data_IF_822104285862
#
_entry.id   IF_822104285862
#
_cell.length_a   1.000
_cell.length_b   1.000
_cell.length_c   1.000
_cell.angle_alpha   90.00
_cell.angle_beta   90.00
_cell.angle_gamma   90.00
#
_symmetry.space_group_name_H-M   'P 1'
#
loop_
_entity.id
_entity.type
_entity.pdbx_description
1 polymer ?
#
# COMPACT_ATOMS: atom_id res chain seq x y z
N UNK A 1 -18.28 -54.27 21.93
CA UNK A 1 -18.56 -53.15 23.12
C UNK A 1 -17.14 -52.65 23.88
N UNK A 2 -17.07 -52.71 23.52
CA UNK A 2 -15.22 -51.67 23.95
C UNK A 2 -16.06 -50.08 24.86
N UNK A 3 -15.54 -49.79 26.02
CA UNK A 3 -16.29 -48.45 25.93
C UNK A 3 -15.60 -47.03 25.55
N UNK A 4 -16.75 -46.78 25.57
CA UNK A 4 -15.94 -44.90 24.92
C UNK A 4 -15.21 -44.27 25.75
N UNK A 5 -13.97 -44.05 26.14
CA UNK A 5 -13.24 -43.38 27.33
C UNK A 5 -13.99 -41.72 26.33
N UNK A 6 -14.78 -41.44 26.89
CA UNK A 6 -15.07 -39.46 26.83
C UNK A 6 -14.24 -39.02 26.80
N UNK A 7 -13.42 -38.32 25.66
CA UNK A 7 -12.40 -37.18 25.55
C UNK A 7 -13.27 -36.24 26.35
N UNK A 8 -12.62 -35.66 27.37
CA UNK A 8 -13.05 -34.48 28.45
C UNK A 8 -12.36 -33.70 27.38
N UNK A 9 -13.06 -32.80 27.00
CA UNK A 9 -12.82 -30.99 25.82
C UNK A 9 -11.71 -30.55 27.22
N UNK A 10 -11.10 -30.01 26.50
CA UNK A 10 -9.92 -29.14 27.37
C UNK A 10 -10.40 -27.83 27.79
N UNK A 11 -10.65 -27.80 29.52
CA UNK A 11 -11.51 -26.79 29.80
C UNK A 11 -10.56 -25.54 30.53
N UNK A 12 -10.77 -24.60 30.88
CA UNK A 12 -10.32 -23.24 31.69
C UNK A 12 -10.11 -23.69 33.29
N UNK A 13 -9.05 -23.74 33.86
CA UNK A 13 -9.07 -23.97 35.42
C UNK A 13 -8.21 -23.15 35.88
N UNK A 14 -8.94 -22.51 37.31
CA UNK A 14 -7.94 -21.64 37.66
C UNK A 14 -7.18 -22.56 39.14
N UNK A 15 -5.92 -22.14 39.17
CA UNK A 15 -5.28 -22.97 40.69
C UNK A 15 -5.11 -21.16 41.48
N UNK A 16 -5.76 -21.03 42.76
CA UNK A 16 -5.50 -20.32 43.50
C UNK A 16 -4.57 -20.65 44.43
N UNK A 17 -2.97 -20.13 44.71
CA UNK A 17 -1.96 -20.46 45.71
C UNK A 17 -1.95 -18.97 46.95
N UNK A 18 -2.28 -19.80 47.69
CA UNK A 18 -2.45 -18.00 48.86
C UNK A 18 -1.37 -18.67 49.41
N UNK A 19 -0.56 -17.61 49.77
CA UNK A 19 0.67 -17.11 50.11
C UNK A 19 0.66 -17.06 52.02
N UNK A 20 2.01 -17.03 52.56
CA UNK A 20 1.81 -16.72 54.05
C UNK A 20 2.01 -15.27 54.45
N UNK A 21 0.99 -14.86 55.08
CA UNK A 21 0.90 -13.01 55.15
C UNK A 21 2.11 -12.64 55.98
N UNK A 22 3.28 -13.53 56.53
CA UNK A 22 4.22 -13.10 57.42
C UNK A 22 5.81 -13.63 55.79
N UNK A 23 5.28 -14.03 55.06
CA UNK A 23 6.20 -13.32 54.14
C UNK A 23 7.04 -11.82 53.92
N UNK A 24 8.24 -12.28 54.02
CA UNK A 24 9.15 -11.11 53.90
C UNK A 24 9.36 -10.63 52.36
N UNK A 25 9.31 -9.35 51.86
CA UNK A 25 9.52 -9.07 50.69
C UNK A 25 10.81 -9.45 49.93
N UNK A 26 12.03 -10.32 50.78
CA UNK A 26 12.83 -11.24 50.25
C UNK A 26 12.67 -12.48 50.46
N UNK A 27 11.36 -13.24 50.20
CA UNK A 27 11.12 -14.73 50.51
C UNK A 27 10.62 -15.09 48.51
N UNK A 28 11.81 -15.98 48.51
CA UNK A 28 12.02 -16.01 47.10
C UNK A 28 10.55 -17.16 46.01
N UNK A 29 9.76 -17.43 47.60
CA UNK A 29 8.22 -18.14 46.91
C UNK A 29 7.50 -17.67 45.60
N UNK A 30 7.55 -16.55 45.58
CA UNK A 30 6.42 -15.49 44.49
C UNK A 30 7.37 -15.82 43.36
N UNK A 31 8.56 -15.49 43.17
CA UNK A 31 9.94 -15.78 42.42
C UNK A 31 10.38 -16.86 41.45
N UNK A 32 10.12 -17.95 42.67
CA UNK A 32 9.46 -19.53 42.04
C UNK A 32 8.31 -19.76 41.61
N UNK A 33 7.71 -19.20 41.86
CA UNK A 33 6.19 -19.84 41.67
C UNK A 33 5.78 -18.96 40.58
N UNK A 34 6.36 -17.79 39.86
CA UNK A 34 6.19 -17.37 38.76
C UNK A 34 7.25 -17.79 37.64
N UNK A 35 8.02 -19.00 38.01
CA UNK A 35 9.16 -19.45 36.99
C UNK A 35 8.24 -21.65 37.02
N UNK A 36 7.77 -21.74 37.94
CA UNK A 36 7.53 -22.73 38.24
C UNK A 36 5.89 -23.16 37.68
N UNK A 37 4.95 -22.23 37.45
CA UNK A 37 3.85 -22.64 37.17
C UNK A 37 3.48 -22.41 35.51
N UNK A 38 4.29 -21.58 34.87
CA UNK A 38 4.29 -22.15 33.43
C UNK A 38 5.06 -22.64 32.57
N UNK A 39 6.04 -23.95 33.76
CA UNK A 39 6.35 -25.13 33.25
C UNK A 39 5.06 -26.20 33.42
N UNK A 40 4.57 -26.25 34.21
CA UNK A 40 3.41 -27.10 34.39
C UNK A 40 2.00 -26.21 33.65
N UNK A 41 2.19 -25.78 32.41
CA UNK A 41 1.69 -25.44 31.46
C UNK A 41 0.37 -24.23 31.96
N UNK A 42 0.90 -23.37 33.20
CA UNK A 42 -0.21 -22.55 33.30
C UNK A 42 0.15 -20.88 31.83
N UNK A 43 -0.59 -20.95 31.46
CA UNK A 43 -1.36 -19.61 30.58
C UNK A 43 -1.46 -18.40 31.03
N UNK A 44 -1.05 -18.06 32.43
CA UNK A 44 -1.25 -16.38 32.95
C UNK A 44 -1.17 -16.86 34.24
N UNK A 45 -0.48 -15.52 34.74
CA UNK A 45 -0.46 -15.49 36.74
C UNK A 45 -1.22 -14.70 36.92
N UNK A 46 -2.07 -14.09 37.81
CA UNK A 46 -2.31 -12.79 38.52
C UNK A 46 -1.65 -12.74 40.48
N UNK A 47 -1.13 -11.90 40.54
CA UNK A 47 -0.85 -11.70 41.99
C UNK A 47 -1.94 -10.88 42.22
N UNK A 48 -1.88 -10.94 43.63
CA UNK A 48 -3.12 -10.94 44.31
C UNK A 48 -3.00 -10.00 45.63
N UNK A 49 -3.24 -9.06 45.91
CA UNK A 49 -2.51 -8.49 47.76
C UNK A 49 -3.88 -8.15 48.11
N UNK A 50 -4.86 -9.04 48.81
CA UNK A 50 -6.39 -8.41 49.11
C UNK A 50 -6.22 -8.31 50.90
N UNK A 51 -6.89 -6.95 51.05
CA UNK A 51 -6.60 -6.31 52.45
C UNK A 51 -7.14 -7.52 53.39
N UNK A 52 -6.49 -8.36 54.24
CA UNK A 52 -7.59 -9.39 55.08
C UNK A 52 -7.30 -10.93 54.96
N UNK A 53 -7.04 -11.03 53.86
CA UNK A 53 -6.96 -12.88 53.13
C UNK A 53 -5.12 -12.82 52.51
N UNK A 54 -4.53 -11.98 52.63
CA UNK A 54 -2.84 -12.34 52.58
C UNK A 54 -2.82 -12.26 50.80
N UNK A 55 -1.11 -11.99 50.37
CA UNK A 55 -0.90 -12.48 49.37
C UNK A 55 -1.52 -14.04 48.72
N UNK A 56 -1.42 -13.95 47.39
CA UNK A 56 -2.28 -15.26 46.54
C UNK A 56 -1.93 -15.18 45.24
N UNK A 57 -1.42 -15.84 44.86
CA UNK A 57 -1.12 -16.30 43.50
C UNK A 57 -2.06 -16.96 42.33
N UNK A 58 -3.04 -16.25 41.41
CA UNK A 58 -3.73 -16.94 40.35
C UNK A 58 -3.12 -17.71 39.36
N UNK A 59 -3.23 -18.67 39.48
CA UNK A 59 -2.74 -19.51 37.60
C UNK A 59 -3.50 -20.08 37.00
N UNK A 60 -3.62 -19.52 35.60
CA UNK A 60 -4.84 -20.20 34.48
C UNK A 60 -4.17 -20.70 33.89
N UNK A 61 -5.18 -22.14 33.76
CA UNK A 61 -5.04 -23.12 32.51
C UNK A 61 -5.81 -23.81 31.61
N UNK A 62 -4.99 -24.35 30.31
CA UNK A 62 -6.17 -25.16 29.85
C UNK A 62 -5.50 -26.14 29.84
N UNK A 63 -6.43 -27.55 30.10
CA UNK A 63 -5.86 -28.45 30.55
C UNK A 63 -6.78 -29.65 30.67
N UNK A 64 -6.78 -30.80 29.91
CA UNK A 64 -8.01 -31.85 29.87
C UNK A 64 -7.46 -32.64 31.36
N UNK A 65 -8.00 -32.10 32.25
CA UNK A 65 -7.69 -32.19 33.79
C UNK A 65 -8.88 -31.74 34.51
N UNK A 66 -9.32 -32.65 35.63
CA UNK A 66 -9.97 -32.30 36.58
C UNK A 66 -9.18 -31.30 37.69
N UNK A 67 -10.21 -30.12 38.31
CA UNK A 67 -9.82 -28.84 39.03
C UNK A 67 -8.88 -29.75 40.14
N UNK A 68 -9.21 -30.65 40.79
CA UNK A 68 -8.70 -31.09 41.60
C UNK A 68 -7.62 -32.29 41.22
N UNK A 69 -7.31 -32.51 39.93
CA UNK A 69 -6.03 -33.36 39.42
C UNK A 69 -4.93 -32.19 39.00
N UNK A 70 -5.54 -31.46 39.00
CA UNK A 70 -4.57 -29.92 38.73
C UNK A 70 -4.01 -29.16 40.13
N UNK A 71 -4.61 -29.47 40.71
CA UNK A 71 -4.45 -28.73 42.52
C UNK A 71 -3.54 -29.91 42.98
N UNK A 72 -3.88 -31.19 42.66
CA UNK A 72 -2.76 -31.95 42.89
C UNK A 72 -1.53 -32.19 42.00
N UNK A 73 -1.34 -31.81 41.02
CA UNK A 73 -0.07 -31.58 40.58
C UNK A 73 0.81 -30.63 40.78
N UNK A 74 -0.64 -29.42 41.08
CA UNK A 74 0.51 -28.12 41.56
C UNK A 74 0.95 -28.14 43.03
N UNK A 75 -0.10 -28.72 43.79
CA UNK A 75 0.71 -29.32 44.75
C UNK A 75 1.62 -29.94 45.47
N UNK A 76 1.89 -31.21 44.34
CA UNK A 76 3.36 -31.72 44.57
C UNK A 76 4.58 -31.19 44.08
N UNK A 77 4.36 -30.09 42.98
CA UNK A 77 5.08 -29.24 42.58
C UNK A 77 5.71 -28.21 43.27
N UNK A 78 4.68 -27.66 43.98
CA UNK A 78 4.86 -26.46 44.93
C UNK A 78 5.67 -27.45 46.77
N UNK A 79 5.44 -28.32 46.95
CA UNK A 79 6.17 -29.06 48.13
C UNK A 79 6.70 -28.69 48.61
N UNK A 80 7.56 -28.64 48.41
CA UNK A 80 9.43 -27.59 48.74
C UNK A 80 9.06 -26.25 49.04
N UNK A 81 7.72 -25.86 48.79
CA UNK A 81 7.67 -24.03 48.92
C UNK A 81 7.03 -23.89 50.16
N UNK A 82 7.55 -23.82 51.38
CA UNK A 82 6.50 -23.29 53.08
C UNK A 82 5.63 -22.17 52.80
N UNK A 83 5.78 -21.38 51.95
CA UNK A 83 5.10 -20.19 51.73
C UNK A 83 3.97 -20.47 51.00
N UNK A 84 3.80 -21.02 50.43
CA UNK A 84 2.25 -21.58 49.47
C UNK A 84 1.92 -22.22 50.91
N UNK A 85 0.92 -21.71 51.19
CA UNK A 85 0.00 -21.97 52.69
C UNK A 85 -1.67 -23.07 51.82
N UNK A 86 -2.09 -22.92 51.00
CA UNK A 86 -3.80 -22.74 50.36
C UNK A 86 -3.16 -23.15 48.89
N UNK A 87 -3.83 -24.13 48.31
CA UNK A 87 -4.05 -24.35 47.09
C UNK A 87 -5.80 -24.99 46.82
N UNK A 88 -6.10 -24.10 46.10
CA UNK A 88 -7.69 -24.61 45.40
C UNK A 88 -7.68 -24.34 43.84
N UNK A 89 -8.24 -25.47 43.32
CA UNK A 89 -8.51 -24.95 42.13
C UNK A 89 -9.76 -25.46 41.60
N UNK A 90 -10.61 -24.41 40.97
CA UNK A 90 -11.76 -24.46 40.16
C UNK A 90 -11.46 -24.53 38.51
N UNK A 91 -13.13 -25.19 38.25
CA UNK A 91 -13.22 -25.32 36.83
C UNK A 91 -13.85 -23.68 36.42
N UNK A 92 -12.98 -22.79 35.52
CA UNK A 92 -13.68 -21.56 35.17
C UNK A 92 -15.34 -22.08 34.51
N UNK A 93 -16.20 -21.41 34.66
CA UNK A 93 -17.47 -21.20 33.82
C UNK A 93 -17.11 -20.48 32.93
N UNK A 94 -17.97 -20.61 31.81
CA UNK A 94 -17.90 -19.75 30.42
C UNK A 94 -18.08 -18.38 30.91
N UNK A 95 -19.17 -18.26 31.92
CA UNK A 95 -19.79 -17.15 32.50
C UNK A 95 -19.09 -16.57 33.44
N UNK A 96 -18.04 -17.00 34.26
CA UNK A 96 -17.07 -16.25 34.83
C UNK A 96 -15.65 -15.51 34.22
N UNK A 97 -15.37 -16.52 32.73
CA UNK A 97 -14.49 -15.66 31.59
C UNK A 97 -14.75 -14.56 31.30
N UNK A 98 -16.13 -14.71 30.70
CA UNK A 98 -16.91 -13.43 29.57
C UNK A 98 -16.64 -12.42 30.26
N UNK A 99 -16.67 -11.93 31.63
CA UNK A 99 -16.96 -10.63 32.24
C UNK A 99 -15.26 -10.31 32.46
N UNK A 100 -14.40 -10.95 32.54
CA UNK A 100 -12.90 -10.98 32.83
C UNK A 100 -12.47 -10.25 31.27
N UNK A 101 -12.55 -11.13 30.29
CA UNK A 101 -12.03 -10.73 29.02
C UNK A 101 -12.86 -9.68 28.62
N UNK A 102 -14.26 -9.80 28.61
CA UNK A 102 -15.01 -8.42 27.99
C UNK A 102 -14.23 -6.96 28.91
N UNK A 103 -13.50 -7.00 30.27
CA UNK A 103 -13.55 -5.82 30.85
C UNK A 103 -11.88 -5.31 30.04
N UNK A 104 -11.12 -6.31 29.29
CA UNK A 104 -9.83 -6.18 28.36
C UNK A 104 -10.09 -5.35 27.16
N UNK A 105 -11.48 -5.13 26.98
CA UNK A 105 -12.24 -4.49 25.39
C UNK A 105 -12.35 -2.97 26.09
N UNK A 106 -11.80 -1.81 25.87
CA UNK A 106 -11.87 -0.32 25.99
C UNK A 106 -12.62 0.07 24.72
N UNK A 107 -13.36 0.72 24.73
CA UNK A 107 -13.24 1.81 23.57
C UNK A 107 -11.88 2.26 23.14
N UNK A 108 -11.92 2.63 21.79
CA UNK A 108 -10.37 2.71 21.64
C UNK A 108 -11.17 4.37 20.38
N UNK A 109 -10.44 5.24 20.60
CA UNK A 109 -10.95 6.57 19.83
C UNK A 109 -9.62 7.03 18.85
N UNK A 110 -10.17 7.04 17.50
CA UNK A 110 -9.33 7.80 15.86
C UNK A 110 -9.93 8.82 15.98
N UNK A 111 -9.22 10.02 16.17
CA UNK A 111 -9.98 10.85 15.24
C UNK A 111 -11.49 11.13 16.04
N UNK A 112 -12.53 11.05 14.63
CA UNK A 112 -13.46 11.01 14.73
C UNK A 112 -14.23 9.89 14.58
N UNK A 113 -13.43 8.42 14.72
CA UNK A 113 -14.07 7.31 15.11
C UNK A 113 -14.05 6.45 16.36
N UNK A 114 -14.39 5.95 16.76
CA UNK A 114 -14.33 5.04 18.29
C UNK A 114 -14.92 3.91 17.15
N UNK A 115 -13.74 2.75 17.82
CA UNK A 115 -13.58 1.56 17.84
C UNK A 115 -14.38 1.28 18.91
N UNK A 116 -15.24 0.25 18.79
CA UNK A 116 -15.95 -0.22 20.31
C UNK A 116 -16.09 -1.31 20.37
N UNK A 117 -16.19 -2.60 21.20
CA UNK A 117 -16.56 -4.10 21.57
C UNK A 117 -18.46 -4.07 20.99
N UNK A 118 -19.12 -4.87 20.87
CA UNK A 118 -20.50 -4.82 20.87
C UNK A 118 -21.11 -4.55 22.16
N UNK A 119 -20.29 -4.60 23.23
CA UNK A 119 -21.29 -4.91 24.65
C UNK A 119 -20.57 -3.23 24.91
N UNK A 120 -19.56 -2.45 24.97
CA UNK A 120 -19.38 -1.21 25.40
C UNK A 120 -20.24 0.27 24.95
N UNK A 121 -20.25 0.59 25.69
CA UNK A 121 -20.57 2.06 25.49
C UNK A 121 -19.77 3.15 24.40
N UNK A 122 -20.72 3.79 23.62
CA UNK A 122 -20.13 4.31 22.49
C UNK A 122 -19.42 5.99 23.56
N UNK A 123 -18.04 6.26 23.40
CA UNK A 123 -17.54 7.29 24.11
C UNK A 123 -18.52 8.96 23.40
N UNK A 124 -18.76 9.95 24.02
CA UNK A 124 -19.49 10.94 23.65
C UNK A 124 -18.64 11.98 22.52
N UNK A 125 -19.00 12.24 21.60
CA UNK A 125 -18.18 13.26 21.31
C UNK A 125 -17.75 12.97 19.16
N UNK A 126 -17.93 11.59 19.30
CA UNK A 126 -17.32 10.52 18.16
C UNK A 126 -18.33 10.99 17.03
N UNK A 127 -18.06 11.26 15.73
CA UNK A 127 -19.03 11.48 14.56
C UNK A 127 -19.34 9.71 14.05
N UNK A 128 -18.65 8.83 14.48
CA UNK A 128 -18.94 7.53 13.83
C UNK A 128 -18.27 6.24 14.91
N UNK A 129 -18.89 5.38 14.84
CA UNK A 129 -18.72 4.20 15.73
C UNK A 129 -18.89 2.98 15.21
N UNK A 130 -17.72 2.47 15.09
CA UNK A 130 -17.28 0.92 14.48
C UNK A 130 -17.38 0.16 15.67
N UNK A 131 -18.28 -1.04 15.36
CA UNK A 131 -18.21 -2.07 16.26
C UNK A 131 -17.59 -3.34 16.12
N UNK A 132 -16.58 -3.89 17.02
CA UNK A 132 -15.79 -4.90 16.33
C UNK A 132 -15.92 -5.74 17.55
N UNK A 133 -16.17 -7.01 17.32
CA UNK A 133 -16.56 -8.41 17.70
C UNK A 133 -15.16 -9.01 18.38
N UNK A 134 -15.00 -8.68 19.23
CA UNK A 134 -13.30 -9.14 19.66
C UNK A 134 -12.58 -10.79 19.30
N UNK A 135 -13.59 -11.52 19.25
CA UNK A 135 -14.17 -12.92 19.36
C UNK A 135 -13.40 -13.20 17.59
N UNK A 136 -14.28 -12.59 16.60
CA UNK A 136 -14.21 -12.55 15.52
C UNK A 136 -13.27 -12.66 14.35
N UNK A 137 -12.14 -12.09 14.30
CA UNK A 137 -10.78 -12.09 13.68
C UNK A 137 -9.87 -10.91 14.74
N UNK A 138 -8.90 -11.16 14.19
CA UNK A 138 -7.68 -9.93 14.33
C UNK A 138 -7.63 -8.59 14.01
N UNK A 139 -7.75 -8.07 14.95
CA UNK A 139 -7.84 -6.13 14.09
C UNK A 139 -9.30 -5.56 15.10
N UNK A 140 -8.93 -5.72 16.16
CA UNK A 140 -10.15 -5.00 16.91
C UNK A 140 -9.48 -3.22 16.83
N UNK A 141 -8.52 -3.15 16.94
CA UNK A 141 -7.48 -1.75 16.96
C UNK A 141 -6.79 -1.67 18.13
N UNK A 142 -6.51 -2.39 19.00
CA UNK A 142 -5.59 -2.71 20.36
C UNK A 142 -3.85 -2.71 19.58
N UNK A 143 -3.91 -3.38 18.87
CA UNK A 143 -2.64 -3.67 18.02
C UNK A 143 -1.98 -2.58 17.53
N UNK A 144 -0.73 -2.13 18.00
CA UNK A 144 -0.22 -0.87 17.37
C UNK A 144 -0.09 -0.37 16.40
N UNK A 145 0.11 -1.59 15.01
CA UNK A 145 0.09 -1.81 13.67
C UNK A 145 -1.36 -1.38 13.16
N UNK A 146 -2.34 -1.56 14.10
CA UNK A 146 -3.64 -0.97 13.27
C UNK A 146 -4.12 0.08 13.96
N UNK A 147 -4.00 0.69 15.12
CA UNK A 147 -3.70 1.31 15.78
C UNK A 147 -3.13 2.77 14.95
N UNK A 148 -1.79 2.61 14.39
CA UNK A 148 -1.32 3.30 13.75
C UNK A 148 -2.44 3.47 12.47
N UNK A 149 -2.52 2.40 12.02
CA UNK A 149 -3.52 2.79 10.44
C UNK A 149 -4.53 3.38 10.95
N UNK A 150 -5.57 3.30 11.32
CA UNK A 150 -6.24 4.02 11.84
C UNK A 150 -6.38 5.50 12.17
N UNK A 151 -5.51 5.80 13.39
CA UNK A 151 -5.09 7.33 13.28
C UNK A 151 -4.82 8.15 11.74
N UNK A 152 -4.04 7.06 11.06
CA UNK A 152 -3.64 8.01 9.63
C UNK A 152 -5.07 7.40 8.91
N UNK A 153 -5.76 6.88 8.42
CA UNK A 153 -6.74 6.92 7.89
C UNK A 153 -7.95 7.77 8.19
N UNK A 154 -7.89 8.00 9.52
CA UNK A 154 -9.62 8.99 10.08
C UNK A 154 -8.72 10.00 10.44
N UNK A 155 -7.57 10.21 10.61
CA UNK A 155 -7.14 11.99 10.58
C UNK A 155 -7.56 12.67 9.19
N UNK A 156 -8.21 12.19 8.15
CA UNK A 156 -8.79 12.77 7.09
C UNK A 156 -9.83 11.99 5.99
N UNK A 157 -10.04 12.45 5.22
CA UNK A 157 -11.39 12.29 4.54
C UNK A 157 -10.77 11.21 3.24
N UNK A 158 -11.25 9.76 3.55
CA UNK A 158 -11.13 9.25 2.26
C UNK A 158 -12.05 9.24 1.38
N UNK A 159 -11.60 9.24 -0.04
CA UNK A 159 -12.90 9.46 -1.15
C UNK A 159 -11.99 7.98 -2.14
N UNK A 160 -13.10 7.78 -3.19
CA UNK A 160 -12.68 6.74 -3.93
C UNK A 160 -12.93 5.41 -3.15
N UNK A 161 -12.48 4.80 -4.24
CA UNK A 161 -12.53 2.99 -3.50
C UNK A 161 -11.25 2.43 -3.00
N UNK A 162 -11.45 2.26 -1.91
CA UNK A 162 -10.42 0.94 -0.98
C UNK A 162 -10.29 -0.31 -1.30
N UNK A 163 -8.80 -0.71 -1.25
CA UNK A 163 -8.62 -2.20 -1.53
C UNK A 163 -8.03 -2.32 0.04
N UNK A 164 -8.51 -3.84 0.61
CA UNK A 164 -7.62 -3.78 1.68
C UNK A 164 -7.16 -5.21 1.61
N UNK A 165 -5.76 -5.44 1.81
CA UNK A 165 -5.18 -6.76 1.96
C UNK A 165 -4.61 -7.64 3.49
N UNK A 166 -4.78 -8.55 3.50
CA UNK A 166 -5.13 -8.70 5.04
C UNK A 166 -6.44 -8.29 5.23
N UNK A 167 -7.97 -8.21 5.05
CA UNK A 167 -8.76 -7.46 6.16
C UNK A 167 -9.56 -8.10 6.95
N UNK A 168 -8.91 -9.22 7.72
CA UNK A 168 -9.21 -9.75 9.04
C UNK A 168 -10.52 -9.28 9.39
N UNK A 169 -10.79 -8.55 10.56
CA UNK A 169 -12.04 -7.82 11.21
C UNK A 169 -12.85 -7.00 9.95
N UNK A 170 -12.15 -6.51 9.32
CA UNK A 170 -12.52 -5.76 8.14
C UNK A 170 -12.34 -4.19 8.95
N UNK A 171 -11.77 -3.63 10.05
CA UNK A 171 -12.10 -2.72 10.84
C UNK A 171 -11.12 -1.35 10.54
N UNK A 172 -10.07 -1.71 9.01
CA UNK A 172 -9.86 -0.69 8.39
C UNK A 172 -10.19 -0.20 7.10
N UNK A 173 -10.91 -1.17 6.18
CA UNK A 173 -11.87 -1.32 5.26
C UNK A 173 -13.25 -0.48 5.69
N UNK A 174 -13.58 -0.68 6.79
CA UNK A 174 -15.14 -0.21 7.18
C UNK A 174 -14.90 1.06 8.35
N UNK A 175 -13.49 1.53 8.45
CA UNK A 175 -13.25 3.29 9.05
C UNK A 175 -13.06 3.28 7.86
N UNK A 176 -12.59 3.24 6.47
CA UNK A 176 -12.04 4.24 5.44
C UNK A 176 -13.53 4.37 5.13
N UNK A 177 -14.82 3.34 4.92
CA UNK A 177 -15.86 3.40 4.46
C UNK A 177 -16.71 4.66 5.46
N UNK A 178 -16.61 4.55 6.41
CA UNK A 178 -17.04 5.67 7.62
C UNK A 178 -16.30 6.90 7.55
N UNK A 179 -15.51 7.35 6.58
CA UNK A 179 -14.73 8.15 6.30
C UNK A 179 -14.56 8.86 4.96
N UNK A 180 -15.68 8.16 4.02
CA UNK A 180 -16.37 9.28 3.05
C UNK A 180 -15.56 8.17 1.62
N UNK A 181 -14.42 7.16 1.73
CA UNK A 181 -14.61 5.92 0.68
C UNK A 181 -15.82 5.67 0.09
N UNK A 182 -15.85 5.27 -1.19
CA UNK A 182 -17.13 4.76 -1.96
C UNK A 182 -17.79 3.27 -2.17
N UNK A 183 -16.84 2.07 -2.01
CA UNK A 183 -16.95 1.31 -1.76
C UNK A 183 -15.52 0.60 -1.25
N UNK A 184 -15.14 -0.39 -0.85
CA UNK A 184 -14.17 -1.47 -0.47
C UNK A 184 -14.04 -2.54 -0.71
N UNK A 185 -12.99 -3.22 -1.40
CA UNK A 185 -12.63 -4.70 -1.75
C UNK A 185 -11.77 -4.82 -0.55
N UNK A 186 -12.26 -5.79 0.40
CA UNK A 186 -12.00 -6.68 1.12
C UNK A 186 -10.86 -8.53 0.88
N UNK A 187 -9.74 -8.50 1.07
CA UNK A 187 -9.11 -9.68 0.34
C UNK A 187 -8.56 -10.47 1.99
N UNK A 188 -8.51 -11.74 2.29
CA UNK A 188 -7.94 -12.58 2.78
C UNK A 188 -7.65 -13.80 2.52
N UNK A 189 -6.75 -14.43 2.92
CA UNK A 189 -6.17 -15.78 2.48
C UNK A 189 -7.31 -16.82 3.62
N UNK A 190 -7.19 -16.37 5.18
CA UNK A 190 -8.02 -17.12 5.74
C UNK A 190 -9.41 -16.75 5.58
N UNK A 191 -10.61 -17.52 5.29
CA UNK A 191 -11.77 -17.77 5.07
C UNK A 191 -12.75 -17.75 6.56
N UNK A 192 -11.62 -17.44 7.73
CA UNK A 192 -12.99 -17.00 8.37
C UNK A 192 -12.68 -15.94 8.73
N UNK A 193 -11.34 -15.02 8.21
CA UNK A 193 -11.07 -13.52 8.61
C UNK A 193 -12.12 -12.95 7.76
N UNK A 194 -12.79 -13.44 6.44
CA UNK A 194 -13.43 -13.01 5.52
C UNK A 194 -14.95 -12.90 5.85
N UNK A 195 -15.23 -14.19 6.66
CA UNK A 195 -16.63 -14.25 7.30
C UNK A 195 -16.71 -13.10 8.20
N UNK A 196 -15.79 -12.93 9.14
CA UNK A 196 -15.84 -11.80 9.96
C UNK A 196 -16.03 -10.61 9.53
N UNK A 197 -15.72 -10.42 8.21
CA UNK A 197 -15.07 -8.72 8.35
C UNK A 197 -16.38 -8.71 7.39
N UNK A 198 -17.51 -9.56 6.79
CA UNK A 198 -18.70 -9.56 6.39
C UNK A 198 -19.50 -9.24 7.76
N UNK A 199 -19.48 -9.95 8.31
CA UNK A 199 -20.31 -10.04 9.74
C UNK A 199 -19.98 -8.85 10.39
N UNK A 200 -18.90 -7.98 10.01
CA UNK A 200 -18.75 -6.74 11.03
C UNK A 200 -19.57 -5.71 10.15
N UNK A 201 -19.20 -5.84 8.89
CA UNK A 201 -19.77 -4.86 7.66
C UNK A 201 -21.42 -5.19 7.98
N UNK A 202 -22.20 -6.17 8.47
CA UNK A 202 -23.42 -6.61 8.16
C UNK A 202 -23.86 -5.73 9.79
N UNK A 203 -23.20 -5.52 10.93
CA UNK A 203 -23.16 -5.29 12.30
C UNK A 203 -23.25 -3.56 12.53
N UNK A 204 -22.33 -3.08 11.02
CA UNK A 204 -22.03 -2.08 10.87
C UNK A 204 -22.88 -0.89 10.16
N UNK A 205 -23.97 -2.00 9.41
CA UNK A 205 -24.75 -1.32 8.22
C UNK A 205 -24.07 -0.72 7.32
N UNK A 206 -22.91 -2.12 6.81
CA UNK A 206 -22.14 -1.27 6.08
C UNK A 206 -21.98 -2.34 4.63
N UNK A 207 -22.51 -3.20 4.67
CA UNK A 207 -22.83 -4.95 4.01
C UNK A 207 -22.40 -4.73 2.42
N UNK A 208 -23.44 -3.71 1.83
CA UNK A 208 -23.44 -3.13 1.01
C UNK A 208 -22.42 -2.20 0.03
N UNK A 209 -21.12 -1.97 0.99
CA UNK A 209 -20.18 -1.33 0.71
C UNK A 209 -18.94 -2.05 0.79
N UNK A 210 -19.01 -3.04 1.39
CA UNK A 210 -17.84 -4.07 1.64
C UNK A 210 -17.68 -5.08 0.66
N UNK A 211 -17.27 -5.59 -0.07
CA UNK A 211 -16.92 -6.82 -0.99
C UNK A 211 -15.64 -7.85 -0.85
N UNK A 212 -15.96 -8.55 -0.40
CA UNK A 212 -15.30 -10.04 0.13
C UNK A 212 -15.12 -10.96 -0.44
N UNK A 213 -14.15 -11.17 -1.69
CA UNK A 213 -14.25 -12.13 -2.74
C UNK A 213 -13.17 -13.56 -2.03
N UNK A 214 -13.67 -14.28 -2.37
CA UNK A 214 -12.89 -15.74 -2.29
C UNK A 214 -11.35 -15.83 -2.94
N UNK A 215 -10.97 -14.98 -3.61
CA UNK A 215 -9.81 -15.24 -4.66
C UNK A 215 -8.71 -14.16 -3.91
N UNK A 216 -7.38 -14.56 -4.43
CA UNK A 216 -6.19 -13.47 -3.89
C UNK A 216 -6.22 -11.97 -4.40
N UNK A 217 -5.43 -11.25 -4.19
CA UNK A 217 -4.94 -9.62 -4.37
C UNK A 217 -4.67 -9.75 -6.01
N UNK A 218 -4.17 -10.94 -6.59
CA UNK A 218 -4.01 -11.06 -7.98
C UNK A 218 -5.19 -11.03 -8.91
N UNK A 219 -6.06 -11.81 -8.47
CA UNK A 219 -7.21 -11.59 -8.85
C UNK A 219 -8.27 -10.82 -8.87
N UNK A 220 -7.99 -9.60 -8.16
CA UNK A 220 -8.68 -8.74 -7.98
C UNK A 220 -8.48 -7.81 -9.02
N UNK A 221 -9.31 -6.54 -10.02
CA UNK A 221 -9.43 -5.86 -10.76
C UNK A 221 -9.43 -4.44 -10.58
N UNK A 222 -8.54 -3.68 -11.54
CA UNK A 222 -9.12 -2.09 -11.43
C UNK A 222 -7.66 -1.54 -10.74
N UNK A 223 -7.73 -0.60 -10.25
CA UNK A 223 -6.99 0.65 -9.45
C UNK A 223 -8.20 1.03 -8.60
N UNK A 224 -7.39 1.20 -7.28
CA UNK A 224 -8.22 2.45 -6.25
C UNK A 224 -7.07 3.32 -5.62
N UNK A 225 -8.26 4.64 -5.06
CA UNK A 225 -7.21 5.70 -4.41
C UNK A 225 -7.11 5.41 -3.22
N UNK A 226 -7.40 3.93 -2.48
CA UNK A 226 -6.40 3.58 -1.35
C UNK A 226 -6.39 2.12 -1.49
N UNK A 227 -5.43 1.83 -1.09
CA UNK A 227 -4.75 0.33 -1.18
C UNK A 227 -4.20 0.57 0.47
N UNK A 228 -4.38 -0.46 1.12
CA UNK A 228 -3.89 -0.91 2.92
C UNK A 228 -3.84 -2.27 2.99
N UNK A 229 -2.52 -2.35 3.42
CA UNK A 229 -1.75 -3.73 4.10
C UNK A 229 -1.51 -3.43 5.18
N UNK A 230 -1.90 -4.11 6.30
CA UNK A 230 -1.58 -3.75 7.74
C UNK A 230 -1.11 -6.38 7.74
N UNK A 231 -0.15 -5.75 7.27
CA UNK A 231 1.07 -7.17 7.44
C UNK A 231 2.44 -7.33 7.28
N UNK A 232 2.64 -8.56 7.75
CA UNK A 232 4.26 -8.73 8.11
C UNK A 232 5.06 -8.49 6.40
N UNK A 233 6.37 -7.76 6.94
CA UNK A 233 7.04 -7.18 6.04
C UNK A 233 7.16 -8.40 4.99
N UNK A 234 7.37 -9.54 5.39
CA UNK A 234 7.83 -10.87 4.02
C UNK A 234 6.55 -10.98 2.89
N UNK A 235 5.43 -10.45 3.59
CA UNK A 235 4.06 -10.63 2.77
C UNK A 235 4.43 -9.22 2.03
N UNK A 236 4.36 -8.51 2.81
CA UNK A 236 4.60 -7.03 2.46
C UNK A 236 5.39 -6.75 0.70
N UNK A 237 7.15 -7.60 1.05
CA UNK A 237 7.81 -7.57 -0.05
C UNK A 237 7.20 -8.25 -0.84
N UNK A 238 6.85 -9.43 -0.67
CA UNK A 238 6.81 -10.65 -2.04
C UNK A 238 5.00 -9.80 -2.53
N UNK A 239 4.55 -9.36 -2.20
CA UNK A 239 3.52 -8.54 -2.78
C UNK A 239 3.63 -7.39 -3.47
N UNK A 240 4.99 -6.26 -2.82
CA UNK A 240 4.87 -5.37 -3.78
C UNK A 240 4.39 -4.91 -5.05
N UNK A 241 5.01 -5.82 -6.11
CA UNK A 241 4.52 -5.68 -7.24
C UNK A 241 2.54 -6.10 -7.49
N UNK A 242 2.41 -6.34 -6.66
CA UNK A 242 0.80 -6.42 -6.98
C UNK A 242 0.50 -5.22 -6.49
N UNK A 243 0.45 -4.79 -5.18
CA UNK A 243 0.31 -3.99 -4.24
C UNK A 243 -0.05 -2.38 -5.04
N UNK A 244 1.29 -2.30 -5.32
CA UNK A 244 1.63 -1.52 -6.50
C UNK A 244 1.32 -1.10 -7.69
N UNK A 245 0.57 -1.92 -8.08
CA UNK A 245 0.15 -1.93 -9.07
C UNK A 245 -1.61 -1.29 -9.30
N UNK A 246 -2.02 -1.77 -7.84
CA UNK A 246 -3.35 -1.44 -7.58
C UNK A 246 -3.48 0.04 -7.42
N UNK A 247 -2.59 0.39 -6.89
CA UNK A 247 -2.95 1.99 -6.63
C UNK A 247 -3.26 2.70 -7.82
N UNK A 248 -4.19 3.85 -7.73
CA UNK A 248 -4.48 4.99 -8.77
C UNK A 248 -3.14 5.74 -8.98
N UNK A 249 -3.57 6.86 -10.19
CA UNK A 249 -2.58 7.85 -10.18
C UNK A 249 -3.53 8.62 -9.20
N UNK A 250 -2.01 9.28 -8.43
CA UNK A 250 -2.84 10.07 -6.91
C UNK A 250 -3.09 9.49 -5.66
N UNK A 251 -4.05 7.68 -6.23
CA UNK A 251 -4.07 7.09 -5.05
C UNK A 251 -3.05 7.04 -4.06
N UNK A 252 -3.02 6.39 -3.18
CA UNK A 252 -1.96 6.08 -1.63
C UNK A 252 -2.29 4.67 -1.01
N UNK A 253 -0.97 4.25 -1.18
CA UNK A 253 -0.61 3.24 -0.01
C UNK A 253 -0.63 2.78 1.47
N UNK A 254 -1.28 2.48 2.09
CA UNK A 254 -0.85 2.28 3.55
C UNK A 254 -0.32 1.07 3.83
N UNK A 255 0.93 1.07 4.43
CA UNK A 255 0.99 -0.63 4.46
C UNK A 255 1.36 -0.44 6.40
N UNK A 256 1.84 -1.10 7.18
CA UNK A 256 1.74 -1.69 8.27
C UNK A 256 2.20 -2.94 8.38
N UNK A 257 2.44 -3.34 10.35
CA UNK A 257 2.55 -4.61 10.23
C UNK A 257 4.34 -5.31 10.15
N UNK A 258 5.18 -4.07 10.21
CA UNK A 258 6.44 -4.73 9.87
C UNK A 258 7.71 -3.73 10.97
N UNK A 259 8.39 -4.30 11.61
CA UNK A 259 9.27 -3.69 12.53
C UNK A 259 10.02 -2.39 12.04
N UNK A 260 10.08 -1.69 12.97
CA UNK A 260 11.91 -0.72 12.66
C UNK A 260 12.72 -1.45 11.57
N UNK A 261 13.23 -2.04 12.02
CA UNK A 261 14.11 -2.98 11.29
C UNK A 261 14.10 -3.34 10.07
N UNK A 262 12.85 -2.93 9.57
CA UNK A 262 12.38 -3.86 8.40
C UNK A 262 11.77 -2.90 7.25
N UNK A 263 11.70 -1.30 7.90
CA UNK A 263 10.95 -0.86 7.19
C UNK A 263 11.51 -0.20 6.20
N UNK A 264 12.81 0.19 5.91
CA UNK A 264 13.96 0.38 4.86
C UNK A 264 13.30 -0.60 4.25
N UNK A 265 13.82 -1.61 3.68
CA UNK A 265 13.32 -2.80 2.97
C UNK A 265 12.46 -2.52 2.13
N UNK A 266 11.40 -2.53 2.97
CA UNK A 266 9.80 -2.33 2.44
C UNK A 266 9.86 -1.27 2.17
N UNK A 267 10.15 0.12 2.34
CA UNK A 267 10.46 1.68 1.96
C UNK A 267 11.04 2.17 0.50
N UNK A 268 12.00 0.80 1.03
CA UNK A 268 12.81 0.85 -1.39
C UNK A 268 12.18 0.01 -2.42
N UNK A 269 11.54 -1.20 -1.74
CA UNK A 269 10.32 -2.05 -2.43
C UNK A 269 9.40 -1.31 -3.43
N UNK A 270 9.20 -0.32 -2.61
CA UNK A 270 7.89 0.48 -3.63
C UNK A 270 8.28 1.62 -4.32
N UNK A 271 8.78 2.54 -3.04
CA UNK A 271 9.56 3.63 -3.83
C UNK A 271 10.23 3.03 -5.14
N UNK A 272 10.92 2.03 -5.31
CA UNK A 272 11.48 1.58 -6.43
C UNK A 272 10.18 1.36 -7.38
N UNK A 273 8.97 1.29 -7.41
CA UNK A 273 7.60 1.25 -8.01
C UNK A 273 7.07 2.31 -8.13
N UNK A 274 7.80 3.15 -8.44
CA UNK A 274 6.96 4.88 -8.24
C UNK A 274 6.40 5.49 -7.40
N UNK A 275 6.26 5.00 -6.21
CA UNK A 275 5.37 5.13 -5.18
C UNK A 275 6.66 6.06 -4.52
N UNK A 276 5.70 7.43 -3.65
CA UNK A 276 6.74 8.14 -2.76
C UNK A 276 6.28 8.23 -1.49
N UNK A 277 7.30 8.30 -0.41
CA UNK A 277 6.81 8.18 0.97
C UNK A 277 6.69 9.41 1.10
N UNK A 278 5.65 9.61 1.54
CA UNK A 278 4.25 11.16 2.60
C UNK A 278 4.72 11.11 4.33
N UNK A 279 4.22 9.98 4.82
CA UNK A 279 4.41 9.65 6.05
C UNK A 279 5.03 8.59 6.78
N UNK A 280 5.41 8.54 7.57
CA UNK A 280 5.64 7.53 8.43
C UNK A 280 5.92 7.66 9.77
N UNK A 281 5.22 6.78 10.56
CA UNK A 281 5.09 6.71 12.18
C UNK A 281 5.40 5.47 12.60
N UNK A 282 5.94 5.33 14.43
CA UNK A 282 6.38 4.49 14.44
C UNK A 282 5.66 4.19 16.28
N UNK A 283 5.52 2.94 16.98
CA UNK A 283 4.82 2.85 17.65
C UNK A 283 5.16 1.42 18.54
N UNK A 284 5.69 1.45 19.43
CA UNK A 284 5.96 0.07 20.50
C UNK A 284 6.97 -0.55 19.43
N UNK A 285 7.92 -0.31 18.65
CA UNK A 285 8.98 -0.94 18.17
C UNK A 285 7.95 -1.28 16.76
N UNK A 286 7.19 -1.13 15.93
CA UNK A 286 5.99 -1.45 14.96
C UNK A 286 6.18 0.30 13.75
N UNK A 287 5.84 -0.26 12.39
CA UNK A 287 5.89 0.84 11.32
C UNK A 287 4.74 0.99 10.66
N UNK A 288 4.23 2.06 10.18
CA UNK A 288 3.82 2.03 9.69
C UNK A 288 3.86 3.52 8.64
N UNK A 289 3.72 3.23 7.14
CA UNK A 289 4.02 3.75 6.18
C UNK A 289 2.95 4.39 5.17
N UNK A 290 2.49 5.79 4.84
CA UNK A 290 1.60 6.19 3.93
C UNK A 290 2.34 6.71 2.91
N UNK A 291 2.10 6.12 1.44
CA UNK A 291 2.37 6.05 0.17
C UNK A 291 2.13 6.92 -0.65
N UNK A 292 2.46 7.61 -1.57
CA UNK A 292 1.32 8.32 -2.71
C UNK A 292 2.11 7.64 -3.86
N UNK A 293 1.13 7.12 -5.34
CA UNK A 293 1.72 6.75 -6.34
C UNK A 293 1.65 8.08 -6.85
N UNK A 294 2.47 8.89 -7.06
CA UNK A 294 1.97 10.78 -8.23
C UNK A 294 1.31 10.27 -9.20
N UNK A 295 0.09 11.58 -9.02
CA UNK A 295 -0.39 12.00 -10.68
C UNK A 295 1.13 11.66 -11.51
N UNK A 296 0.57 10.70 -12.89
CA UNK A 296 1.05 11.38 -14.18
C UNK A 296 1.51 12.69 -13.99
N UNK A 297 2.05 13.16 -14.32
CA UNK A 297 2.60 14.88 -14.31
C UNK A 297 1.61 15.61 -15.15
N UNK A 298 0.59 16.16 -14.30
CA UNK A 298 -0.60 17.01 -15.34
C UNK A 298 0.19 17.64 -16.54
N UNK A 299 0.66 17.06 -17.81
CA UNK A 299 1.22 18.00 -18.60
C UNK A 299 -0.33 18.99 -18.99
N UNK A 300 -0.35 19.84 -18.72
CA UNK A 300 -1.28 20.76 -18.93
C UNK A 300 -1.56 20.99 -20.50
N UNK A 301 -2.92 20.78 -20.65
CA UNK A 301 -2.58 20.95 -22.30
C UNK A 301 -2.24 22.21 -22.86
N UNK A 302 -1.68 22.14 -23.88
CA UNK A 302 -0.72 23.38 -24.15
C UNK A 302 -1.78 24.38 -24.03
N UNK A 303 -1.29 25.75 -24.29
CA UNK A 303 -2.10 27.02 -24.50
C UNK A 303 -1.87 26.45 -26.47
N UNK A 304 -2.83 27.26 -26.88
CA UNK A 304 -3.58 27.06 -28.48
C UNK A 304 -1.89 27.74 -28.85
N UNK A 305 -1.48 26.87 -29.61
CA UNK A 305 0.20 27.17 -30.42
C UNK A 305 1.52 26.40 -29.53
N UNK A 306 1.11 26.13 -28.18
CA UNK A 306 2.38 25.80 -27.52
C UNK A 306 2.63 23.83 -27.62
N UNK A 307 3.87 23.60 -28.06
CA UNK A 307 4.15 22.25 -28.31
C UNK A 307 4.95 21.52 -27.19
N UNK A 308 4.52 20.33 -27.17
CA UNK A 308 5.04 19.46 -25.98
C UNK A 308 6.87 19.46 -26.18
N UNK A 309 7.61 19.68 -25.55
CA UNK A 309 9.41 19.84 -25.64
C UNK A 309 10.02 19.12 -24.61
N UNK A 310 10.88 18.08 -25.29
CA UNK A 310 11.33 17.02 -24.32
C UNK A 310 13.19 17.86 -24.61
N UNK A 311 13.79 18.30 -23.62
CA UNK A 311 15.36 18.90 -23.53
C UNK A 311 16.14 17.69 -23.40
N UNK A 312 16.69 17.27 -23.59
CA UNK A 312 18.21 15.99 -23.22
C UNK A 312 19.01 16.61 -22.86
N UNK A 313 19.64 15.88 -21.80
CA UNK A 313 20.70 16.28 -21.11
C UNK A 313 21.67 14.94 -21.14
N UNK A 314 22.82 14.88 -20.29
CA UNK A 314 23.72 13.79 -19.62
C UNK A 314 22.82 13.34 -18.72
N UNK A 315 23.00 12.39 -18.27
CA UNK A 315 21.98 12.03 -16.73
C UNK A 315 22.98 12.46 -15.33
N UNK A 316 22.02 12.99 -14.86
CA UNK A 316 22.35 13.40 -13.45
C UNK A 316 22.38 14.91 -13.97
N UNK A 317 22.19 15.51 -14.57
CA UNK A 317 22.54 17.02 -15.12
C UNK A 317 21.06 17.30 -15.30
N UNK A 318 19.86 17.06 -14.78
CA UNK A 318 18.36 16.81 -15.30
C UNK A 318 18.33 18.63 -14.56
N UNK A 319 18.68 18.42 -13.04
CA UNK A 319 18.04 19.29 -11.91
C UNK A 319 18.60 20.42 -12.62
N UNK A 320 19.74 21.03 -12.56
CA UNK A 320 20.68 21.64 -13.66
C UNK A 320 20.09 22.32 -14.78
N UNK A 321 20.19 21.55 -15.75
CA UNK A 321 19.25 22.06 -16.78
C UNK A 321 18.29 22.32 -16.60
N UNK A 322 17.07 21.92 -15.56
CA UNK A 322 16.17 22.64 -15.55
C UNK A 322 16.23 24.18 -14.59
N UNK A 323 16.98 24.54 -14.36
CA UNK A 323 17.58 25.87 -13.51
C UNK A 323 17.60 27.03 -14.74
N UNK A 324 18.65 26.25 -15.90
CA UNK A 324 18.94 27.19 -16.95
C UNK A 324 17.78 27.41 -17.84
N UNK A 325 17.06 26.55 -18.26
CA UNK A 325 15.66 26.58 -18.88
C UNK A 325 14.82 27.75 -18.16
N UNK A 326 14.74 27.71 -16.66
CA UNK A 326 13.75 28.67 -15.83
C UNK A 326 14.46 30.31 -15.75
N UNK A 327 15.69 29.88 -15.79
CA UNK A 327 16.55 31.30 -16.51
C UNK A 327 16.11 32.25 -17.35
N UNK A 328 16.07 30.95 -18.62
CA UNK A 328 16.00 31.28 -20.02
C UNK A 328 14.57 32.02 -20.19
N UNK A 329 13.66 31.04 -19.63
CA UNK A 329 12.12 31.09 -19.95
C UNK A 329 11.19 31.65 -19.41
N UNK A 330 12.10 32.19 -17.80
CA UNK A 330 10.93 32.49 -16.59
C UNK A 330 9.97 31.22 -16.12
N UNK A 331 10.29 29.75 -16.56
CA UNK A 331 9.15 28.68 -15.94
C UNK A 331 10.10 27.72 -15.90
N UNK A 332 9.44 26.95 -15.36
CA UNK A 332 10.31 25.69 -15.07
C UNK A 332 9.41 24.34 -15.30
N UNK A 333 10.07 23.33 -15.87
CA UNK A 333 10.18 22.04 -16.43
C UNK A 333 9.74 21.02 -15.92
N UNK A 334 9.61 19.74 -16.07
CA UNK A 334 9.57 18.96 -15.35
C UNK A 334 10.54 17.69 -15.54
N UNK A 335 10.95 17.86 -14.75
CA UNK A 335 12.74 16.96 -14.55
C UNK A 335 11.81 15.57 -14.45
N UNK A 336 12.76 14.72 -15.73
CA UNK A 336 12.59 13.36 -15.95
C UNK A 336 14.19 12.75 -16.12
N UNK A 337 14.05 11.25 -16.33
CA UNK A 337 15.19 10.78 -16.44
C UNK A 337 16.07 11.12 -17.68
N UNK A 338 17.18 11.84 -17.79
CA UNK A 338 17.85 12.25 -19.24
C UNK A 338 17.14 13.20 -19.66
N UNK A 339 16.32 14.29 -18.83
CA UNK A 339 15.88 15.63 -19.39
C UNK A 339 15.14 16.50 -18.98
N UNK A 340 14.34 17.30 -19.62
CA UNK A 340 13.18 18.40 -19.06
C UNK A 340 12.47 18.14 -20.04
N UNK A 341 11.05 18.05 -19.66
CA UNK A 341 10.11 18.03 -20.23
C UNK A 341 9.34 19.51 -19.69
N UNK A 342 8.59 20.04 -21.26
CA UNK A 342 8.10 21.31 -20.97
C UNK A 342 7.25 21.49 -22.10
N UNK A 343 5.94 22.57 -22.29
CA UNK A 343 5.87 23.42 -23.26
C UNK A 343 5.94 24.26 -23.83
N UNK A 344 6.19 24.49 -25.09
CA UNK A 344 6.84 26.04 -25.76
C UNK A 344 6.16 25.95 -26.97
N UNK A 345 6.20 27.18 -27.63
CA UNK A 345 5.82 27.80 -29.13
C UNK A 345 6.96 27.91 -29.57
N UNK A 346 7.23 28.18 -31.09
CA UNK A 346 8.28 27.98 -31.98
C UNK A 346 9.61 28.81 -31.35
N UNK A 347 9.13 30.19 -30.64
CA UNK A 347 9.68 30.96 -30.16
C UNK A 347 10.82 30.60 -29.02
N UNK A 348 9.84 29.99 -28.05
CA UNK A 348 10.53 28.66 -26.78
C UNK A 348 11.13 28.01 -27.43
N UNK A 349 11.18 26.79 -28.34
CA UNK A 349 11.90 26.37 -28.83
C UNK A 349 13.31 26.82 -29.61
N UNK A 350 13.50 27.62 -30.70
CA UNK A 350 14.67 28.53 -30.70
C UNK A 350 15.30 28.61 -29.88
N UNK A 351 15.18 29.72 -28.93
CA UNK A 351 15.93 29.86 -27.80
C UNK A 351 16.11 28.59 -26.96
N UNK A 352 15.70 28.04 -26.57
CA UNK A 352 16.30 26.69 -26.05
C UNK A 352 17.07 26.37 -26.60
N UNK A 353 17.46 26.11 -28.08
CA UNK A 353 17.97 25.36 -29.01
C UNK A 353 19.04 26.47 -29.11
N UNK A 354 19.11 27.96 -28.86
CA UNK A 354 20.25 28.90 -29.33
C UNK A 354 21.17 28.70 -28.19
N UNK A 355 20.63 28.76 -26.83
CA UNK A 355 20.97 29.57 -25.59
C UNK A 355 21.22 28.18 -24.48
N UNK A 356 20.78 27.08 -24.78
CA UNK A 356 21.27 26.07 -23.21
C UNK A 356 22.49 25.51 -23.79
N UNK A 357 23.50 25.66 -23.06
CA UNK A 357 24.58 25.18 -22.48
C UNK A 357 24.70 23.55 -22.05
N UNK A 358 23.54 22.70 -21.20
CA UNK A 358 23.96 21.59 -21.08
C UNK A 358 22.93 20.82 -21.66
N UNK A 359 22.16 21.22 -22.75
CA UNK A 359 21.17 20.70 -23.68
C UNK A 359 22.06 19.81 -24.84
N UNK A 360 21.71 18.29 -24.72
CA UNK A 360 21.71 17.78 -26.44
C UNK A 360 21.19 17.58 -27.24
N UNK A 361 19.70 17.75 -26.47
CA UNK A 361 18.92 17.91 -27.91
C UNK A 361 17.43 18.42 -27.63
N UNK A 362 17.08 19.45 -28.09
CA UNK A 362 15.88 19.84 -28.19
C UNK A 362 15.10 19.24 -28.80
N UNK A 363 13.66 18.30 -28.76
CA UNK A 363 12.96 17.50 -29.19
C UNK A 363 11.33 17.96 -28.95
N UNK A 364 10.92 18.11 -30.01
CA UNK A 364 9.68 18.11 -30.18
C UNK A 364 8.29 16.92 -30.64
N UNK A 365 7.53 16.86 -29.57
CA UNK A 365 6.33 16.03 -29.86
C UNK A 365 5.52 16.01 -30.96
N UNK A 366 5.69 15.44 -31.85
CA UNK A 366 5.05 15.86 -33.45
C UNK A 366 3.52 14.95 -32.96
N UNK A 367 3.60 13.86 -32.52
CA UNK A 367 2.19 13.28 -32.35
C UNK A 367 2.41 12.04 -31.36
N UNK A 368 1.20 11.03 -30.95
CA UNK A 368 1.16 10.14 -30.27
C UNK A 368 0.41 9.29 -30.83
N UNK A 369 0.57 8.17 -30.65
CA UNK A 369 -0.72 6.97 -31.79
C UNK A 369 -0.56 5.96 -31.15
N UNK A 370 -1.81 5.74 -30.85
CA UNK A 370 -2.03 4.23 -30.62
C UNK A 370 -2.18 3.07 -31.24
N UNK A 371 -1.47 2.16 -31.55
CA UNK A 371 -0.81 1.50 -33.58
C UNK A 371 -0.39 0.07 -32.39
N UNK A 372 -1.62 -0.78 -32.49
CA UNK A 372 -1.21 -2.55 -32.53
C UNK A 372 -0.94 -3.54 -33.49
N UNK A 373 -0.88 -2.76 -34.99
CA UNK A 373 -0.32 -3.01 -36.10
C UNK A 373 0.03 -2.04 -37.14
N UNK A 374 0.66 -2.05 -38.14
CA UNK A 374 1.29 -1.09 -38.96
C UNK A 374 0.06 -0.26 -39.65
N UNK A 375 -0.60 -0.69 -39.70
CA UNK A 375 -1.83 0.20 -40.91
C UNK A 375 -2.44 0.88 -39.56
N UNK A 376 -2.47 0.86 -38.34
CA UNK A 376 -2.89 1.87 -37.11
C UNK A 376 -2.57 2.71 -36.80
N UNK A 377 -0.95 2.13 -36.90
CA UNK A 377 0.15 3.65 -36.78
C UNK A 377 0.57 4.42 -38.25
N UNK A 378 -0.22 3.98 -39.48
CA UNK A 378 0.13 4.63 -40.71
C UNK A 378 -1.09 5.91 -40.65
N UNK A 379 -2.45 5.33 -40.23
CA UNK A 379 -3.48 6.25 -40.01
C UNK A 379 -3.09 7.32 -38.88
N UNK A 380 -2.55 6.98 -37.90
CA UNK A 380 -2.16 8.39 -37.15
C UNK A 380 -1.23 8.66 -37.81
N UNK A 381 0.18 8.53 -38.70
CA UNK A 381 0.82 9.65 -38.92
C UNK A 381 0.16 10.35 -40.42
N UNK A 382 -0.66 9.90 -40.75
CA UNK A 382 -1.25 11.09 -41.67
C UNK A 382 -1.91 11.53 -41.42
N UNK A 383 -2.38 11.96 -40.17
CA UNK A 383 -3.06 13.16 -39.23
C UNK A 383 -2.37 14.43 -38.41
N UNK A 384 -0.70 13.70 -38.88
CA UNK A 384 0.22 14.79 -38.60
C UNK A 384 0.08 16.09 -39.37
N UNK A 385 0.77 17.41 -38.96
CA UNK A 385 0.71 18.37 -40.09
C UNK A 385 1.82 18.65 -40.90
N UNK A 386 2.53 17.50 -41.26
CA UNK A 386 3.93 17.58 -41.22
C UNK A 386 4.37 18.82 -42.05
N UNK A 387 3.95 19.25 -42.83
CA UNK A 387 4.28 20.74 -43.61
C UNK A 387 4.59 21.57 -42.84
N UNK A 388 4.04 21.66 -41.67
CA UNK A 388 4.54 22.69 -40.39
C UNK A 388 5.97 22.59 -40.10
N UNK A 389 6.21 21.40 -40.15
CA UNK A 389 7.40 20.71 -39.85
C UNK A 389 8.91 20.96 -40.85
N UNK A 390 8.64 20.57 -41.65
CA UNK A 390 8.98 19.60 -42.86
C UNK A 390 8.91 20.54 -44.02
N UNK A 391 10.32 21.08 -44.80
CA UNK A 391 9.54 21.65 -45.99
C UNK A 391 10.37 20.40 -47.25
N UNK A 392 9.03 19.96 -48.22
CA UNK A 392 9.45 19.55 -49.41
C UNK A 392 11.02 19.56 -50.02
N UNK A 393 11.51 18.69 -50.25
CA UNK A 393 12.55 18.23 -50.32
C UNK A 393 13.45 18.20 -49.26
N UNK A 394 13.16 18.10 -48.02
CA UNK A 394 14.04 18.68 -46.80
C UNK A 394 14.85 17.26 -46.49
N UNK A 395 16.08 16.97 -46.01
CA UNK A 395 16.62 15.35 -45.87
C UNK A 395 16.23 15.06 -44.37
N UNK A 396 15.39 14.08 -44.62
CA UNK A 396 15.07 13.26 -43.41
C UNK A 396 15.68 11.94 -42.92
N UNK A 397 16.27 12.14 -41.95
CA UNK A 397 16.77 11.02 -40.92
C UNK A 397 16.02 10.62 -40.18
N UNK A 398 15.24 9.28 -39.84
CA UNK A 398 14.29 8.88 -39.30
C UNK A 398 15.07 7.63 -38.62
N UNK A 399 14.64 7.61 -36.75
CA UNK A 399 14.85 7.03 -36.27
C UNK A 399 13.97 6.37 -35.13
N UNK A 400 14.21 5.12 -35.05
CA UNK A 400 12.95 4.12 -34.07
C UNK A 400 13.69 3.17 -33.04
N UNK A 401 12.83 3.30 -31.90
CA UNK A 401 13.40 2.58 -30.47
C UNK A 401 12.00 1.78 -30.73
N UNK A 402 12.12 0.42 -30.10
CA UNK A 402 11.02 -0.17 -29.76
C UNK A 402 11.46 -1.18 -28.79
N UNK A 403 10.25 -1.02 -27.37
CA UNK A 403 10.60 -1.81 -26.34
C UNK A 403 8.75 -2.65 -26.01
N UNK A 404 9.14 -3.74 -25.68
CA UNK A 404 8.09 -4.18 -25.67
C UNK A 404 7.04 -4.44 -26.33
N UNK A 405 6.63 -3.85 -27.52
CA UNK A 405 5.94 -3.65 -28.35
C UNK A 405 5.82 -4.52 -29.89
N UNK A 406 4.31 -5.04 -30.24
CA UNK A 406 3.33 -5.79 -30.83
C UNK A 406 4.40 -5.32 -32.33
N UNK A 407 4.93 -4.12 -32.58
CA UNK A 407 5.59 -3.64 -33.56
C UNK A 407 6.98 -3.25 -33.24
N UNK A 408 7.78 -4.55 -33.31
CA UNK A 408 8.90 -4.35 -32.68
C UNK A 408 10.33 -4.05 -33.79
N UNK A 409 9.69 -4.92 -35.25
CA UNK A 409 10.71 -4.18 -36.37
C UNK A 409 11.24 -2.31 -36.79
N UNK A 410 12.17 -2.28 -35.53
CA UNK A 410 12.65 -0.80 -36.13
C UNK A 410 12.38 -0.29 -36.96
N UNK A 411 13.21 -1.05 -37.87
CA UNK A 411 13.19 -1.21 -39.77
C UNK A 411 11.93 -0.77 -40.21
N UNK A 412 11.20 -1.82 -39.83
CA UNK A 412 10.00 -1.77 -40.97
C UNK A 412 9.57 0.30 -40.35
N UNK A 413 9.42 0.42 -38.81
CA UNK A 413 8.80 1.84 -38.44
C UNK A 413 9.49 2.78 -38.63
N UNK A 414 10.33 2.94 -38.88
CA UNK A 414 11.63 3.87 -39.76
C UNK A 414 11.25 4.14 -41.19
N UNK A 415 10.81 2.67 -42.32
CA UNK A 415 10.31 3.03 -43.19
C UNK A 415 9.32 3.76 -43.18
N UNK A 416 7.92 2.81 -42.48
CA UNK A 416 6.46 3.62 -42.49
C UNK A 416 6.40 5.17 -41.95
N UNK A 417 7.36 5.82 -41.09
CA UNK A 417 7.20 6.56 -41.03
C UNK A 417 8.14 8.03 -42.05
N UNK A 418 9.15 7.25 -42.79
CA UNK A 418 9.96 7.98 -44.00
C UNK A 418 8.24 8.06 -45.21
N UNK A 419 7.46 7.00 -45.70
CA UNK A 419 6.83 7.10 -46.14
C UNK A 419 5.69 7.95 -45.99
N UNK A 420 5.10 7.82 -44.84
CA UNK A 420 3.56 9.13 -44.31
C UNK A 420 4.14 10.58 -44.59
N UNK A 421 5.92 10.62 -44.07
CA UNK A 421 6.36 12.23 -44.39
C UNK A 421 6.52 12.42 -45.87
N UNK A 422 6.49 11.52 -46.93
CA UNK A 422 7.07 11.73 -48.20
C UNK A 422 5.49 12.01 -48.85
N UNK A 423 4.58 11.06 -48.46
CA UNK A 423 2.91 11.73 -49.43
C UNK A 423 2.54 12.62 -48.42
N UNK A 424 2.93 13.10 -47.36
CA UNK A 424 1.76 14.21 -47.05
C UNK A 424 2.90 15.46 -47.03
N UNK A 425 4.13 15.52 -48.09
CA UNK A 425 4.63 16.65 -48.56
C UNK A 425 5.09 16.46 -49.93
N UNK A 426 4.40 15.91 -50.64
CA UNK A 426 4.00 15.43 -52.03
C UNK A 426 2.36 16.02 -52.35
N UNK A 427 2.11 15.67 -51.19
CA UNK A 427 0.14 16.29 -51.29
C UNK A 427 0.02 17.90 -51.32
N UNK A 428 0.92 18.20 -50.37
CA UNK A 428 1.08 19.24 -50.54
C UNK A 428 2.04 20.45 -51.51
N UNK A 429 2.52 19.99 -52.09
CA UNK A 429 3.55 20.24 -53.46
C UNK A 429 2.37 20.96 -54.29
N UNK A 430 2.50 22.33 -54.42
CA UNK A 430 1.93 22.87 -55.82
C UNK A 430 2.40 21.77 -57.31
N UNK A 431 1.17 21.39 -57.81
CA UNK A 431 1.59 21.28 -59.11
C UNK A 431 2.48 21.67 -59.85
N UNK A 432 3.08 21.31 -60.76
CA UNK A 432 4.30 22.02 -61.07
C UNK A 432 3.57 22.84 -62.34
N UNK A 433 3.62 23.90 -62.56
CA UNK A 433 3.11 24.57 -63.51
C UNK A 433 3.58 24.07 -65.13
N UNK A 434 3.23 24.12 -65.95
CA UNK A 434 3.12 23.25 -67.11
C UNK A 434 4.07 24.92 -67.73
N UNK A 435 5.03 25.21 -68.15
CA UNK A 435 5.33 26.01 -69.14
C UNK A 435 6.59 26.64 -68.96
N UNK A 436 7.59 26.85 -67.43
CA UNK A 436 8.77 27.16 -67.36
C UNK A 436 9.97 26.80 -67.53
N UNK A 437 10.92 27.06 -68.44
CA UNK A 437 12.10 26.47 -68.91
C UNK A 437 13.25 26.36 -67.55
N UNK A 438 13.57 25.16 -67.02
CA UNK A 438 14.14 24.84 -66.18
C UNK A 438 15.93 25.69 -66.72
N UNK A 439 16.89 26.74 -66.22
CA UNK A 439 18.09 26.56 -66.37
C UNK A 439 18.83 25.62 -66.11
N UNK A 440 19.73 25.39 -66.70
CA UNK A 440 20.52 23.70 -66.83
C UNK A 440 21.28 24.64 -65.44
N UNK A 441 21.64 23.93 -64.48
CA UNK A 441 22.96 24.46 -63.87
C UNK A 441 23.82 23.11 -63.57
N UNK A 442 24.65 22.60 -63.99
CA UNK A 442 25.54 22.00 -64.36
C UNK A 442 26.07 22.00 -62.72
N UNK A 443 26.26 20.78 -62.16
CA UNK A 443 27.15 20.42 -60.85
C UNK A 443 27.02 19.01 -60.34
N UNK A 444 28.27 18.56 -60.41
CA UNK A 444 28.54 17.32 -60.37
C UNK A 444 27.71 16.57 -59.30
N UNK A 445 27.41 15.49 -58.52
CA UNK A 445 27.31 14.21 -57.82
C UNK A 445 28.47 14.24 -56.69
N UNK A 446 28.57 14.46 -55.85
CA UNK A 446 29.26 14.22 -54.41
C UNK A 446 28.12 13.38 -53.46
N UNK A 447 28.06 11.81 -53.22
CA UNK A 447 29.43 11.12 -53.06
C UNK A 447 28.70 10.50 -51.38
N UNK A 448 28.33 9.50 -51.27
CA UNK A 448 27.82 9.01 -50.17
C UNK A 448 29.04 8.58 -49.40
N UNK A 449 29.27 8.75 -47.82
CA UNK A 449 30.06 8.28 -47.26
C UNK A 449 29.04 7.94 -45.59
N UNK A 450 28.48 6.79 -45.39
CA UNK A 450 28.42 6.41 -43.94
C UNK A 450 27.74 7.09 -42.77
#
# INVERSE_FOLDING_TARGET
MLPCRAHMAEQWITVELRLGADLGPEDPTEDVLSALLPELGAHGLEFREDEGSGPAVVASFRKDATPEALADEVRAACAELPGVREIAARALTEAEWAPIWQANFQPLVFGDVAVIPPWAEAPSGVAHVLSIDPSLAFGTGQHPTTALCLRALTSQRVRGRVLDVGVGSGVLALAALMRGATDAVGVDIDPAARQAALQTAVANGLAERLSVPEHGVEAVKGRFEWVLANLRAAPLLALADVLAQRVGPGGRLLLSGMLAAEADDVRAAYVGRGLRLVREEAEDGWVMMQLELPHAPKVSPPPPGAEALFVACAPGLEPHLSAEIEGLLGRTGVVTPGGVELHGDLRDIYALNLHLGLATAVRVRLAQVEARHFAALRRGLDKVEWGRWLRPGAALAVRATSHHSKLFHTGALTQRVREAVQDALQAEAPEPAEGADAPEFNGAPFGASY
#
